data_IF_671384651083
#
_entry.id   IF_671384651083
#
_cell.length_a   1.000
_cell.length_b   1.000
_cell.length_c   1.000
_cell.angle_alpha   90.00
_cell.angle_beta   90.00
_cell.angle_gamma   90.00
#
_symmetry.space_group_name_H-M   'P 1'
#
loop_
_entity.id
_entity.type
_entity.pdbx_description
1 polymer ?
#
# COMPACT_ATOMS: atom_id res chain seq x y z
N UNK A 1 22.42 28.82 8.79
CA UNK A 1 23.76 27.40 9.49
C UNK A 1 23.18 26.34 8.45
N UNK A 2 24.03 25.52 7.88
CA UNK A 2 24.29 24.38 6.83
C UNK A 2 23.35 22.92 7.69
N UNK A 3 22.40 22.63 7.28
CA UNK A 3 21.93 21.18 7.69
C UNK A 3 22.96 20.31 7.91
N UNK A 4 22.87 19.61 9.12
CA UNK A 4 24.02 19.04 9.21
C UNK A 4 24.30 17.61 8.21
N UNK A 5 25.13 17.20 7.79
CA UNK A 5 25.68 16.27 7.06
C UNK A 5 24.56 14.86 7.24
N UNK A 6 24.64 13.98 7.93
CA UNK A 6 23.89 12.78 8.06
C UNK A 6 22.36 12.83 8.82
N UNK A 7 21.96 14.27 8.69
CA UNK A 7 20.71 14.60 9.34
C UNK A 7 19.52 14.17 8.00
N UNK A 8 19.43 12.89 7.64
CA UNK A 8 17.87 12.59 6.96
C UNK A 8 16.76 12.44 7.27
N UNK A 9 16.30 12.25 8.06
CA UNK A 9 15.36 11.96 8.78
C UNK A 9 14.33 13.42 8.63
N UNK A 10 13.01 13.22 9.30
CA UNK A 10 11.85 14.60 9.24
C UNK A 10 12.32 14.94 10.77
N UNK A 11 12.26 16.82 11.29
CA UNK A 11 12.48 16.76 12.08
C UNK A 11 10.89 15.64 13.25
N UNK A 12 11.80 16.39 14.57
CA UNK A 12 10.70 15.55 15.67
C UNK A 12 9.45 16.31 15.53
N UNK A 13 8.17 15.82 15.91
CA UNK A 13 7.03 16.90 16.31
C UNK A 13 7.58 17.50 17.77
N UNK A 14 7.02 18.34 18.12
CA UNK A 14 6.70 19.22 18.99
C UNK A 14 6.84 17.89 20.59
N UNK A 15 5.76 17.55 20.73
CA UNK A 15 5.44 16.77 21.38
C UNK A 15 6.54 15.18 21.82
N UNK A 16 7.25 15.02 20.47
CA UNK A 16 8.32 14.21 20.81
C UNK A 16 10.16 14.91 20.86
N UNK A 17 9.80 16.15 20.46
CA UNK A 17 11.36 17.08 20.75
C UNK A 17 10.84 17.18 22.36
N UNK A 18 9.98 17.59 22.49
CA UNK A 18 9.43 18.04 24.58
C UNK A 18 10.07 16.01 25.37
N UNK A 19 9.40 15.37 25.10
CA UNK A 19 9.62 14.30 25.69
C UNK A 19 10.77 14.10 25.40
N UNK A 20 11.32 13.86 24.45
CA UNK A 20 12.70 13.64 24.58
C UNK A 20 13.74 14.53 25.37
N UNK A 21 13.39 16.19 25.20
CA UNK A 21 14.61 16.91 26.48
C UNK A 21 13.69 16.25 27.88
N UNK A 22 12.50 16.12 28.16
CA UNK A 22 12.69 16.10 29.99
C UNK A 22 13.15 14.81 29.84
N UNK A 23 13.60 13.85 29.43
CA UNK A 23 14.10 12.06 29.46
C UNK A 23 15.55 12.44 29.64
N UNK A 24 16.09 12.95 28.51
CA UNK A 24 17.39 13.53 29.17
C UNK A 24 18.19 14.42 29.95
N UNK A 25 16.69 15.70 30.60
CA UNK A 25 17.46 16.23 31.55
C UNK A 25 17.14 15.19 32.71
N UNK A 26 16.33 14.40 32.85
CA UNK A 26 15.70 13.24 33.65
C UNK A 26 17.09 12.03 34.01
N UNK A 27 17.84 11.79 33.26
CA UNK A 27 18.46 10.83 32.89
C UNK A 27 19.88 10.77 32.00
N UNK A 28 19.80 12.20 31.48
CA UNK A 28 20.93 12.38 30.41
C UNK A 28 20.99 11.59 29.29
N UNK A 29 21.64 11.29 28.48
CA UNK A 29 22.53 10.16 27.14
C UNK A 29 22.22 8.98 27.42
N UNK A 30 20.83 8.42 27.07
CA UNK A 30 21.61 6.79 28.05
C UNK A 30 21.62 6.00 26.92
N UNK A 31 21.49 6.22 25.90
CA UNK A 31 22.26 5.44 24.18
C UNK A 31 23.33 6.03 23.83
N UNK A 32 23.98 5.78 23.40
CA UNK A 32 25.27 6.37 22.71
C UNK A 32 24.87 6.95 21.01
N UNK A 33 24.82 8.53 21.10
CA UNK A 33 25.22 8.46 19.45
C UNK A 33 26.27 7.99 18.40
N UNK A 34 26.06 7.71 17.27
CA UNK A 34 26.85 7.35 16.07
C UNK A 34 27.00 8.31 15.80
N UNK A 35 28.82 8.28 15.56
CA UNK A 35 29.31 9.29 15.15
C UNK A 35 30.23 8.87 13.79
N UNK A 36 31.11 9.68 13.08
CA UNK A 36 32.02 9.19 11.85
C UNK A 36 33.32 9.54 12.40
N UNK A 37 34.31 9.18 11.57
CA UNK A 37 36.26 9.18 12.05
C UNK A 37 36.16 10.89 12.28
N UNK A 38 35.69 11.71 11.95
CA UNK A 38 35.48 13.15 11.66
C UNK A 38 34.63 13.64 12.69
N UNK A 39 34.00 13.24 13.41
CA UNK A 39 32.92 12.94 14.76
C UNK A 39 31.56 14.43 14.00
N UNK A 40 31.26 13.74 12.36
CA UNK A 40 29.88 14.22 11.42
C UNK A 40 28.86 13.09 12.58
N UNK A 41 27.85 13.42 12.89
CA UNK A 41 26.51 12.57 13.36
C UNK A 41 26.01 11.69 12.62
N UNK A 42 26.13 10.54 12.39
CA UNK A 42 25.34 9.55 11.36
C UNK A 42 23.78 9.21 12.39
N UNK A 43 23.92 9.25 13.67
CA UNK A 43 22.70 8.56 14.52
C UNK A 43 22.70 9.45 15.54
N UNK A 44 21.59 10.29 16.30
CA UNK A 44 21.08 10.37 17.25
C UNK A 44 21.48 12.41 17.01
N UNK A 45 21.18 12.90 16.14
CA UNK A 45 21.27 13.96 15.62
C UNK A 45 20.70 15.25 17.12
N UNK A 46 19.17 14.84 17.44
CA UNK A 46 18.17 15.66 18.48
C UNK A 46 19.02 14.89 19.56
N UNK A 47 19.50 14.21 20.05
CA UNK A 47 20.31 13.83 21.23
C UNK A 47 21.41 14.88 21.58
N UNK A 48 22.46 14.88 20.50
CA UNK A 48 23.28 15.45 20.58
C UNK A 48 23.20 17.22 20.51
N UNK A 49 21.72 17.67 19.78
CA UNK A 49 21.14 18.74 19.90
C UNK A 49 21.01 19.35 21.27
N UNK A 50 20.17 18.33 22.09
CA UNK A 50 19.34 18.52 23.33
C UNK A 50 20.44 18.36 24.05
N UNK A 51 21.33 17.55 23.89
CA UNK A 51 22.54 17.48 25.44
C UNK A 51 23.19 18.94 25.08
N UNK A 52 23.72 19.28 23.92
CA UNK A 52 24.48 20.49 24.76
C UNK A 52 23.68 21.82 24.62
N UNK A 53 22.41 21.77 24.15
CA UNK A 53 21.44 23.06 24.92
C UNK A 53 21.21 22.90 26.59
N UNK A 54 21.23 21.81 27.03
CA UNK A 54 21.14 21.10 28.51
C UNK A 54 22.51 21.29 29.40
N UNK A 55 23.86 21.02 28.75
CA UNK A 55 24.87 20.67 28.99
C UNK A 55 25.43 19.81 29.85
N UNK A 56 24.42 18.56 29.01
CA UNK A 56 24.87 17.11 29.76
C UNK A 56 25.80 16.63 28.93
N UNK A 57 26.31 15.57 29.03
CA UNK A 57 27.22 14.68 28.60
C UNK A 57 26.90 13.73 27.75
N UNK A 58 27.26 14.02 25.94
CA UNK A 58 26.30 12.47 24.91
C UNK A 58 27.32 11.54 24.40
N UNK A 59 27.49 10.60 25.10
CA UNK A 59 28.11 9.31 25.21
C UNK A 59 28.17 9.23 23.57
N UNK A 60 28.84 8.95 22.85
CA UNK A 60 29.76 8.59 21.40
C UNK A 60 29.89 7.19 21.12
N UNK A 61 28.93 6.48 20.31
CA UNK A 61 29.93 5.38 19.57
C UNK A 61 30.56 5.95 18.22
N UNK A 62 32.09 5.59 17.65
CA UNK A 62 32.79 5.99 16.27
C UNK A 62 32.62 4.91 15.79
N UNK A 63 32.22 5.14 14.34
CA UNK A 63 32.12 4.41 13.11
C UNK A 63 32.85 4.73 11.98
N UNK A 64 33.71 4.26 11.96
CA UNK A 64 35.17 4.17 10.84
C UNK A 64 34.45 3.12 9.84
N UNK A 65 35.68 3.80 8.64
CA UNK A 65 35.57 2.92 7.52
C UNK A 65 34.71 2.96 6.17
N UNK A 66 33.25 3.36 6.76
CA UNK A 66 32.62 3.96 5.54
C UNK A 66 32.83 4.95 5.12
N UNK A 67 32.03 4.86 3.36
CA UNK A 67 31.86 5.78 2.66
C UNK A 67 30.53 6.99 2.90
N UNK A 68 30.71 8.16 2.74
CA UNK A 68 29.32 9.16 2.94
C UNK A 68 27.94 8.54 2.55
N UNK A 69 28.38 7.61 1.81
CA UNK A 69 26.79 6.88 1.21
C UNK A 69 26.23 5.82 1.58
N UNK A 70 27.64 5.18 2.33
CA UNK A 70 26.98 3.68 3.38
C UNK A 70 27.08 4.58 4.42
N UNK A 71 27.14 5.50 5.22
CA UNK A 71 26.91 6.51 6.56
C UNK A 71 25.31 6.91 5.76
N UNK A 72 24.76 7.54 4.98
CA UNK A 72 23.37 7.80 4.60
C UNK A 72 22.59 6.87 4.60
N UNK A 73 22.85 5.32 4.03
CA UNK A 73 21.53 4.52 3.77
C UNK A 73 21.73 3.80 5.29
N UNK A 74 22.96 3.92 6.17
CA UNK A 74 23.00 3.17 7.61
C UNK A 74 21.81 4.69 8.41
N UNK A 75 21.92 5.63 8.58
CA UNK A 75 21.02 6.77 9.33
C UNK A 75 19.94 6.42 8.52
N UNK A 76 19.34 5.78 7.73
CA UNK A 76 18.31 5.57 7.21
C UNK A 76 17.66 4.69 7.69
N UNK A 77 18.42 3.56 7.51
CA UNK A 77 18.29 2.03 7.97
C UNK A 77 17.91 1.80 9.68
N UNK A 78 18.81 2.85 10.24
CA UNK A 78 18.48 2.84 11.68
C UNK A 78 17.58 3.82 12.69
N UNK A 79 16.91 4.59 11.57
CA UNK A 79 15.71 5.08 11.92
C UNK A 79 14.65 4.90 11.69
N UNK A 80 14.46 4.19 10.14
CA UNK A 80 13.22 3.42 9.52
C UNK A 80 12.64 2.34 10.16
N UNK A 81 13.36 1.51 10.85
CA UNK A 81 12.71 0.61 11.69
C UNK A 81 12.71 0.91 12.70
N UNK A 82 13.10 2.13 13.47
CA UNK A 82 12.53 2.37 15.09
C UNK A 82 11.96 3.95 15.58
N UNK A 83 11.63 4.38 14.16
CA UNK A 83 10.59 5.52 13.97
C UNK A 83 9.29 5.35 13.20
N UNK A 84 8.01 6.32 13.88
CA UNK A 84 6.59 6.01 13.65
C UNK A 84 6.75 6.86 11.98
N UNK A 85 7.18 6.57 11.20
CA UNK A 85 7.47 7.26 10.01
C UNK A 85 5.60 7.44 9.60
N UNK A 86 5.47 8.25 8.90
CA UNK A 86 4.48 8.77 7.97
C UNK A 86 4.56 7.99 6.49
N UNK A 87 3.54 7.49 5.86
CA UNK A 87 3.83 7.11 4.40
C UNK A 87 4.40 7.78 3.16
N UNK A 88 3.83 9.00 3.60
CA UNK A 88 4.51 10.12 2.62
C UNK A 88 6.24 10.14 3.56
N UNK A 89 6.61 10.67 4.53
CA UNK A 89 7.51 10.25 4.83
C UNK A 89 8.94 9.52 4.34
N UNK A 90 7.56 7.99 4.66
CA UNK A 90 9.26 6.72 4.20
C UNK A 90 8.71 6.74 2.53
N UNK A 91 8.01 7.45 1.83
CA UNK A 91 8.34 7.77 0.21
C UNK A 91 9.28 8.51 0.28
N UNK A 92 9.40 9.76 0.76
CA UNK A 92 10.90 10.66 0.61
C UNK A 92 11.99 10.02 1.01
N UNK A 93 11.89 8.82 1.98
CA UNK A 93 13.20 8.39 2.18
C UNK A 93 13.50 7.47 1.36
N UNK A 94 12.95 7.09 0.69
CA UNK A 94 12.57 5.93 -0.66
C UNK A 94 13.51 6.29 -1.68
N UNK A 95 12.81 7.80 -1.95
CA UNK A 95 13.45 9.01 -2.92
C UNK A 95 15.07 9.18 -3.06
N UNK A 96 14.90 9.63 -1.63
CA UNK A 96 16.65 10.13 -1.76
C UNK A 96 17.29 9.03 -1.39
N UNK A 97 16.84 7.59 -0.93
CA UNK A 97 17.77 6.67 -1.19
C UNK A 97 17.84 5.99 -2.94
N UNK A 98 17.19 5.90 -3.43
CA UNK A 98 17.01 5.77 -4.93
C UNK A 98 17.83 6.89 -6.06
N UNK A 99 18.45 7.85 -5.34
CA UNK A 99 19.18 9.57 -5.69
C UNK A 99 20.10 9.03 -5.53
N UNK A 100 20.77 8.57 -4.02
CA UNK A 100 21.99 8.17 -3.80
C UNK A 100 22.45 6.85 -4.36
N UNK A 101 21.74 5.62 -4.60
CA UNK A 101 22.39 4.37 -4.60
C UNK A 101 20.95 4.10 -6.05
N UNK A 102 21.33 5.05 -7.22
CA UNK A 102 20.38 4.49 -8.41
C UNK A 102 20.63 3.27 -8.86
N UNK A 103 22.17 2.89 -8.63
CA UNK A 103 22.38 1.52 -9.65
C UNK A 103 21.82 0.12 -8.59
N UNK A 104 21.35 0.49 -7.04
CA UNK A 104 21.39 -0.90 -6.74
C UNK A 104 19.80 -1.22 -6.73
N UNK A 105 19.15 -2.51 -6.39
CA UNK A 105 18.29 -2.68 -7.31
C UNK A 105 17.06 -2.66 -5.92
N UNK A 106 15.43 -2.94 -6.32
CA UNK A 106 14.77 -2.31 -5.33
C UNK A 106 14.70 -3.40 -4.43
N UNK A 107 14.64 -4.78 -4.22
CA UNK A 107 14.65 -5.25 -3.16
C UNK A 107 16.25 -5.17 -2.28
N UNK A 108 17.02 -5.08 -2.71
CA UNK A 108 18.09 -4.29 -2.31
C UNK A 108 17.87 -3.33 -0.97
N UNK A 109 17.15 -2.36 -1.53
CA UNK A 109 16.84 -0.99 -0.77
C UNK A 109 15.51 -1.42 -0.07
N UNK A 110 14.90 -2.28 -0.39
CA UNK A 110 13.69 -2.98 0.18
C UNK A 110 13.58 -3.46 1.69
N UNK A 111 15.20 -4.29 1.60
CA UNK A 111 15.73 -4.55 2.45
C UNK A 111 16.55 -3.59 4.12
N UNK A 112 17.09 -2.88 3.40
CA UNK A 112 17.82 -2.31 3.78
C UNK A 112 16.63 -1.18 4.84
N UNK A 113 16.17 -0.71 3.71
CA UNK A 113 15.04 0.02 4.84
C UNK A 113 14.00 -0.21 5.30
N UNK A 114 13.72 -1.77 5.38
CA UNK A 114 12.76 -2.49 6.01
C UNK A 114 11.37 -2.01 5.15
N UNK A 115 11.23 -1.97 3.84
CA UNK A 115 10.00 -1.85 3.48
C UNK A 115 9.78 -2.37 2.37
N UNK A 116 8.41 -2.88 1.42
CA UNK A 116 8.55 -3.50 0.47
C UNK A 116 9.30 -3.04 -0.92
N UNK A 117 9.55 -4.53 -1.28
CA UNK A 117 9.90 -3.93 -2.67
C UNK A 117 8.85 -3.39 -3.56
N UNK A 118 7.91 -3.37 -3.58
CA UNK A 118 6.56 -3.05 -4.44
C UNK A 118 6.33 -1.67 -4.37
N UNK A 119 6.85 -1.03 -3.48
CA UNK A 119 6.46 0.61 -2.85
C UNK A 119 7.96 1.37 -3.52
N UNK A 120 9.48 0.71 -3.18
CA UNK A 120 10.76 0.79 -4.10
C UNK A 120 10.32 1.10 -5.51
N UNK A 121 9.63 0.09 -6.27
CA UNK A 121 9.90 0.31 -7.24
C UNK A 121 8.83 1.12 -8.09
N UNK A 122 7.69 1.26 -6.68
CA UNK A 122 6.77 2.67 -7.07
C UNK A 122 7.43 3.94 -7.64
N UNK A 123 7.99 4.33 -6.11
CA UNK A 123 8.71 5.52 -5.90
C UNK A 123 10.07 5.61 -7.53
N UNK A 124 10.55 4.17 -7.79
CA UNK A 124 11.44 4.96 -8.46
C UNK A 124 11.13 4.70 -10.32
N UNK A 125 9.82 3.91 -10.57
CA UNK A 125 8.91 4.56 -11.12
C UNK A 125 8.43 5.98 -11.83
N UNK A 126 8.45 6.54 -10.88
CA UNK A 126 7.87 8.24 -10.71
C UNK A 126 8.81 8.89 -10.84
N UNK A 127 10.34 8.76 -10.10
CA UNK A 127 11.46 9.15 -10.52
C UNK A 127 11.94 9.17 -11.78
N UNK A 128 12.24 7.77 -12.43
CA UNK A 128 12.51 7.98 -13.21
C UNK A 128 11.70 8.32 -14.61
N UNK A 129 10.23 8.60 -14.62
CA UNK A 129 9.54 9.51 -15.26
C UNK A 129 9.52 10.98 -15.44
N UNK A 130 9.93 11.38 -14.09
CA UNK A 130 10.52 12.65 -13.82
C UNK A 130 11.84 13.08 -14.49
N UNK A 131 12.46 12.08 -14.46
CA UNK A 131 14.02 12.13 -15.24
C UNK A 131 14.95 12.76 -14.09
N UNK A 132 13.95 12.31 -12.88
CA UNK A 132 14.79 12.64 -11.40
C UNK A 132 16.30 11.90 -11.21
N UNK A 133 15.75 10.48 -11.81
CA UNK A 133 16.92 9.44 -11.86
C UNK A 133 17.43 8.99 -12.90
N UNK A 134 18.17 8.15 -13.59
CA UNK A 134 18.82 7.47 -15.01
C UNK A 134 17.93 6.18 -15.02
N UNK A 135 17.48 5.69 -16.18
CA UNK A 135 16.86 4.41 -16.35
C UNK A 135 17.67 3.88 -16.69
N UNK A 136 18.19 2.82 -15.71
CA UNK A 136 19.58 1.66 -15.95
C UNK A 136 19.34 0.49 -16.28
N UNK A 137 19.65 -0.11 -17.61
CA UNK A 137 19.56 -0.86 -17.96
C UNK A 137 20.38 -2.45 -17.26
N UNK A 138 20.75 -2.45 -16.13
CA UNK A 138 21.14 -3.26 -15.01
C UNK A 138 21.61 -2.53 -14.44
N UNK A 139 20.96 -3.63 -12.82
CA UNK A 139 20.82 -3.41 -11.50
C UNK A 139 21.54 -3.91 -10.52
N UNK A 140 22.33 -3.97 -9.39
CA UNK A 140 22.90 -4.79 -8.31
C UNK A 140 21.93 -5.33 -7.16
N UNK A 141 22.24 -6.83 -7.38
CA UNK A 141 21.43 -7.07 -6.32
C UNK A 141 21.72 -7.15 -5.20
N UNK A 142 21.07 -7.62 -3.67
CA UNK A 142 21.48 -7.43 -2.86
C UNK A 142 22.63 -8.79 -2.29
N UNK A 143 22.40 -9.41 -3.06
CA UNK A 143 23.97 -10.58 -3.60
C UNK A 143 25.01 -9.78 -4.31
N UNK A 144 25.00 -8.76 -4.35
CA UNK A 144 26.28 -8.18 -5.06
C UNK A 144 26.04 -8.40 -6.54
N UNK A 145 25.22 -9.33 -7.18
CA UNK A 145 25.22 -9.49 -8.91
C UNK A 145 24.40 -8.76 -9.44
N UNK A 146 24.78 -7.92 -10.10
CA UNK A 146 24.41 -7.57 -11.21
C UNK A 146 23.31 -8.17 -12.15
N UNK A 147 22.36 -7.55 -12.77
CA UNK A 147 21.50 -8.67 -13.36
C UNK A 147 20.41 -7.47 -14.62
N UNK A 148 20.73 -7.88 -15.06
CA UNK A 148 19.88 -7.25 -16.78
C UNK A 148 18.53 -6.69 -16.35
N UNK A 149 18.05 -5.48 -16.67
CA UNK A 149 16.49 -5.76 -15.92
C UNK A 149 15.62 -6.29 -18.05
N UNK A 150 14.51 -6.58 -17.21
CA UNK A 150 13.74 -7.61 -18.00
C UNK A 150 13.49 -6.61 -18.92
N UNK A 151 13.43 -6.12 -20.28
CA UNK A 151 12.70 -5.51 -21.33
C UNK A 151 11.16 -5.72 -21.45
N UNK A 152 10.79 -4.26 -21.28
CA UNK A 152 9.33 -3.74 -20.94
C UNK A 152 8.85 -4.66 -22.23
N UNK A 153 8.33 -5.89 -21.90
CA UNK A 153 7.36 -5.96 -23.29
C UNK A 153 6.14 -5.12 -23.78
N UNK A 154 6.58 -4.32 -24.82
CA UNK A 154 5.44 -3.54 -25.46
C UNK A 154 4.24 -4.54 -25.61
N UNK A 155 3.32 -4.35 -25.02
CA UNK A 155 1.91 -4.78 -25.67
C UNK A 155 2.08 -4.80 -27.03
N UNK A 156 1.68 -6.00 -27.55
CA UNK A 156 1.38 -5.74 -29.22
C UNK A 156 0.66 -4.82 -29.79
N UNK A 157 0.96 -3.47 -30.45
CA UNK A 157 0.04 -2.49 -30.88
C UNK A 157 -1.15 -3.88 -32.10
N UNK A 158 -2.46 -3.33 -31.08
CA UNK A 158 -3.79 -4.40 -31.64
C UNK A 158 -3.59 -3.12 -33.04
N UNK A 159 -3.31 -3.50 -34.19
CA UNK A 159 -3.71 -3.01 -35.73
C UNK A 159 -4.84 -2.75 -35.67
N UNK A 160 -5.47 -1.45 -35.56
CA UNK A 160 -6.94 -1.20 -36.05
C UNK A 160 -7.07 -1.85 -37.43
N UNK A 161 -7.43 -2.92 -37.11
CA UNK A 161 -8.39 -3.87 -38.08
C UNK A 161 -9.97 -2.46 -38.77
N UNK A 162 -9.73 -2.12 -39.66
CA UNK A 162 -10.65 -1.25 -40.00
C UNK A 162 -12.14 -2.22 -39.72
N UNK A 163 -13.60 -1.25 -39.72
CA UNK A 163 -15.00 -1.52 -39.51
C UNK A 163 -15.41 -2.30 -40.81
N UNK A 164 -14.84 -3.64 -40.90
CA UNK A 164 -15.66 -4.52 -42.27
C UNK A 164 -15.92 -5.74 -41.32
N UNK A 165 -17.05 -5.79 -40.87
CA UNK A 165 -17.26 -7.37 -40.66
C UNK A 165 -16.76 -8.13 -40.56
N UNK A 166 -16.53 -9.34 -39.61
CA UNK A 166 -15.65 -10.58 -39.25
C UNK A 166 -17.05 -11.50 -38.90
N UNK A 167 -17.16 -12.34 -40.23
CA UNK A 167 -18.51 -13.09 -39.52
C UNK A 167 -17.63 -14.18 -38.37
N UNK A 168 -17.50 -14.04 -37.28
CA UNK A 168 -17.05 -14.81 -36.12
C UNK A 168 -18.45 -15.52 -36.02
N UNK A 169 -18.54 -17.02 -36.64
CA UNK A 169 -19.12 -18.33 -35.96
C UNK A 169 -18.23 -19.11 -34.95
N UNK A 170 -18.01 -18.82 -33.78
CA UNK A 170 -17.45 -19.54 -32.60
C UNK A 170 -18.62 -20.62 -32.20
N UNK A 171 -17.87 -21.61 -32.13
CA UNK A 171 -18.74 -23.10 -31.81
C UNK A 171 -18.38 -22.91 -30.59
N UNK A 172 -19.10 -22.26 -29.06
CA UNK A 172 -19.45 -22.13 -28.19
C UNK A 172 -19.44 -23.52 -26.86
N UNK A 173 -20.06 -24.81 -27.68
CA UNK A 173 -20.17 -25.78 -26.99
C UNK A 173 -18.94 -26.58 -26.63
N UNK A 174 -17.18 -26.13 -26.81
CA UNK A 174 -15.84 -26.46 -26.15
C UNK A 174 -15.56 -25.96 -25.16
N UNK A 175 -16.34 -25.15 -24.68
CA UNK A 175 -15.67 -23.96 -23.79
C UNK A 175 -16.10 -24.72 -22.17
N UNK A 176 -15.00 -25.16 -21.10
CA UNK A 176 -15.20 -25.87 -20.25
C UNK A 176 -14.58 -24.44 -19.08
N UNK A 177 -15.84 -23.83 -18.62
CA UNK A 177 -15.53 -23.03 -17.50
C UNK A 177 -14.31 -23.46 -16.57
N UNK A 178 -13.24 -22.71 -15.82
CA UNK A 178 -12.66 -23.15 -14.96
C UNK A 178 -12.76 -22.39 -13.55
N UNK A 179 -12.67 -22.64 -12.25
CA UNK A 179 -13.64 -22.43 -11.44
C UNK A 179 -13.13 -20.54 -11.08
N UNK A 180 -12.58 -20.36 -11.44
CA UNK A 180 -12.13 -19.29 -10.58
C UNK A 180 -13.03 -17.65 -11.98
N UNK A 181 -13.65 -18.16 -12.73
CA UNK A 181 -14.47 -17.65 -13.89
C UNK A 181 -15.86 -17.50 -12.97
N UNK A 182 -15.82 -18.81 -12.51
CA UNK A 182 -17.45 -18.87 -11.81
C UNK A 182 -17.99 -17.85 -10.54
N UNK A 183 -16.07 -17.98 -10.08
CA UNK A 183 -15.93 -16.92 -8.95
C UNK A 183 -15.98 -15.23 -9.03
N UNK A 184 -15.50 -15.01 -10.27
CA UNK A 184 -15.75 -13.17 -10.42
C UNK A 184 -16.75 -13.34 -11.11
N UNK A 185 -17.68 -14.13 -11.78
CA UNK A 185 -18.63 -13.56 -12.67
C UNK A 185 -20.07 -13.53 -11.23
N UNK A 186 -19.90 -14.35 -9.77
CA UNK A 186 -20.81 -14.24 -8.76
C UNK A 186 -20.68 -13.39 -8.04
N UNK A 187 -19.72 -12.47 -7.80
CA UNK A 187 -19.05 -11.65 -7.22
C UNK A 187 -19.12 -10.55 -8.00
N UNK A 188 -19.02 -10.39 -8.67
CA UNK A 188 -19.58 -9.39 -9.92
C UNK A 188 -21.19 -9.20 -10.04
N UNK A 189 -22.03 -9.91 -9.62
CA UNK A 189 -23.31 -10.25 -9.72
C UNK A 189 -23.57 -9.60 -8.39
N UNK A 190 -23.15 -10.06 -6.94
CA UNK A 190 -23.09 -9.70 -5.73
C UNK A 190 -22.95 -8.00 -5.27
N UNK A 191 -22.01 -7.34 -5.91
CA UNK A 191 -21.74 -6.51 -6.04
C UNK A 191 -22.42 -5.27 -7.01
N UNK A 192 -23.46 -5.44 -7.94
CA UNK A 192 -24.15 -4.82 -8.87
C UNK A 192 -25.79 -5.46 -8.29
N UNK A 193 -25.60 -6.10 -6.83
CA UNK A 193 -26.88 -5.80 -6.24
C UNK A 193 -27.01 -5.32 -5.12
N UNK A 194 -25.63 -4.83 -5.08
CA UNK A 194 -25.96 -3.94 -3.67
C UNK A 194 -26.01 -2.47 -4.17
N UNK A 195 -25.64 -2.13 -5.40
CA UNK A 195 -25.84 -0.91 -6.28
C UNK A 195 -27.20 -0.40 -6.46
N UNK A 196 -28.17 -1.99 -5.96
CA UNK A 196 -29.57 -1.58 -6.65
C UNK A 196 -30.57 -1.54 -5.41
N UNK A 197 -29.92 -1.30 -4.13
CA UNK A 197 -31.46 -1.52 -3.22
C UNK A 197 -32.24 0.14 -2.92
N UNK A 198 -31.86 0.93 -4.22
CA UNK A 198 -33.15 2.43 -4.06
C UNK A 198 -34.18 2.12 -4.75
N UNK A 199 -34.18 1.39 -5.87
CA UNK A 199 -35.15 1.46 -7.29
C UNK A 199 -35.63 0.54 -7.44
N UNK A 200 -35.52 -0.74 -6.17
CA UNK A 200 -35.77 -1.90 -6.68
C UNK A 200 -37.67 -2.58 -6.64
N UNK A 201 -38.46 -1.90 -6.77
CA UNK A 201 -39.90 -2.11 -7.18
C UNK A 201 -40.26 -0.83 -8.29
N UNK A 202 -39.96 0.25 -8.10
CA UNK A 202 -40.82 0.72 -9.34
C UNK A 202 -39.91 0.55 -10.60
N UNK A 203 -38.89 0.09 -10.87
CA UNK A 203 -37.60 -0.15 -12.14
C UNK A 203 -38.59 -1.19 -12.69
N UNK A 204 -38.71 -2.50 -11.52
CA UNK A 204 -39.37 -3.89 -12.53
C UNK A 204 -40.36 -3.43 -13.34
N UNK A 205 -41.62 -3.18 -12.37
CA UNK A 205 -42.25 -3.26 -13.17
C UNK A 205 -42.49 -2.39 -14.51
N UNK A 206 -42.22 -1.22 -14.35
CA UNK A 206 -41.60 0.07 -15.42
C UNK A 206 -40.66 -0.98 -16.95
N UNK A 207 -39.99 -2.21 -16.32
CA UNK A 207 -39.37 -2.65 -17.50
C UNK A 207 -40.24 -3.85 -17.66
N UNK A 208 -41.46 -4.70 -17.10
CA UNK A 208 -42.55 -5.52 -17.50
C UNK A 208 -43.15 -4.97 -18.08
N UNK A 209 -43.92 -3.38 -17.97
CA UNK A 209 -44.86 -2.87 -18.69
C UNK A 209 -44.37 -2.30 -20.27
N UNK A 210 -43.27 -2.13 -20.27
CA UNK A 210 -42.32 -2.35 -21.64
C UNK A 210 -42.17 -3.60 -22.31
N UNK A 211 -42.65 -4.41 -21.70
CA UNK A 211 -42.36 -5.88 -22.72
C UNK A 211 -44.03 -6.21 -23.64
N UNK A 212 -43.76 -7.19 -24.62
CA UNK A 212 -45.29 -7.22 -24.86
C UNK A 212 -45.66 -8.36 -24.00
N UNK A 213 -47.29 -8.37 -24.17
CA UNK A 213 -48.06 -8.45 -22.99
C UNK A 213 -47.38 -10.42 -23.14
N UNK A 214 -47.98 -10.90 -23.76
CA UNK A 214 -47.24 -12.42 -23.73
C UNK A 214 -46.52 -12.79 -23.00
N UNK A 215 -45.63 -11.91 -22.44
CA UNK A 215 -44.35 -12.04 -21.55
C UNK A 215 -44.29 -11.06 -20.57
N UNK A 216 -45.08 -10.72 -20.17
CA UNK A 216 -45.15 -9.66 -18.64
C UNK A 216 -45.54 -10.66 -17.46
N UNK A 217 -46.42 -11.58 -18.21
CA UNK A 217 -46.94 -12.69 -17.02
C UNK A 217 -45.90 -13.48 -16.44
N UNK A 218 -44.98 -14.11 -17.17
CA UNK A 218 -43.86 -14.94 -17.06
C UNK A 218 -42.35 -13.89 -16.20
N UNK A 219 -42.96 -12.35 -16.82
CA UNK A 219 -41.67 -12.24 -16.18
C UNK A 219 -42.10 -11.69 -14.55
N UNK A 220 -43.27 -11.20 -14.50
CA UNK A 220 -43.93 -11.10 -13.02
C UNK A 220 -43.53 -12.47 -12.06
N UNK A 221 -43.69 -13.94 -12.64
CA UNK A 221 -43.81 -14.48 -11.98
C UNK A 221 -41.96 -14.85 -11.82
N UNK A 222 -41.03 -14.62 -12.75
CA UNK A 222 -39.86 -14.75 -12.19
C UNK A 222 -39.13 -13.96 -11.30
N UNK A 223 -39.81 -12.33 -11.40
CA UNK A 223 -39.41 -11.46 -10.46
C UNK A 223 -39.81 -11.74 -8.93
N UNK A 224 -40.76 -12.73 -9.42
CA UNK A 224 -41.59 -12.97 -7.51
C UNK A 224 -40.35 -14.19 -6.89
N UNK A 225 -39.70 -14.85 -7.82
CA UNK A 225 -39.08 -15.96 -7.09
C UNK A 225 -37.73 -15.52 -6.98
N UNK A 226 -37.57 -14.65 -7.49
CA UNK A 226 -35.85 -13.97 -6.97
C UNK A 226 -36.04 -13.23 -5.73
N UNK A 227 -37.51 -12.90 -4.82
CA UNK A 227 -37.57 -12.58 -3.62
C UNK A 227 -37.45 -13.95 -2.85
N UNK A 228 -37.50 -15.10 -3.10
CA UNK A 228 -37.10 -16.22 -2.70
C UNK A 228 -35.70 -16.42 -2.47
N UNK A 229 -34.84 -15.58 -2.65
CA UNK A 229 -33.30 -16.01 -2.30
C UNK A 229 -32.08 -15.37 -2.24
N UNK A 230 -33.25 -14.66 -1.06
CA UNK A 230 -32.26 -13.43 0.32
C UNK A 230 -32.76 -14.02 1.16
N UNK A 231 -31.59 -13.75 2.16
CA UNK A 231 -30.98 -14.03 3.32
C UNK A 231 -32.04 -12.80 4.35
N UNK A 232 -33.34 -13.02 4.82
CA UNK A 232 -33.97 -12.02 5.32
C UNK A 232 -35.15 -11.83 4.83
N UNK A 233 -35.85 -13.20 4.00
CA UNK A 233 -37.36 -13.35 4.21
C UNK A 233 -37.71 -13.60 5.45
N UNK A 234 -38.74 -12.38 5.97
CA UNK A 234 -39.41 -12.42 6.90
C UNK A 234 -40.34 -13.76 7.39
N UNK A 235 -39.83 -14.38 7.89
CA UNK A 235 -41.20 -14.92 8.79
C UNK A 235 -42.12 -14.22 9.56
N UNK A 236 -42.90 -14.02 9.22
CA UNK A 236 -43.90 -13.29 9.75
C UNK A 236 -44.83 -14.39 10.11
N UNK A 237 -44.52 -15.44 10.73
CA UNK A 237 -45.51 -16.19 11.11
C UNK A 237 -44.84 -17.25 12.14
N UNK A 238 -44.31 -16.77 13.40
CA UNK A 238 -44.48 -17.84 14.80
C UNK A 238 -43.74 -17.08 15.83
N UNK A 239 -44.03 -15.84 16.51
CA UNK A 239 -44.37 -16.58 17.91
C UNK A 239 -45.19 -15.01 18.62
N UNK A 240 -46.03 -15.87 18.96
CA UNK A 240 -46.71 -15.42 20.78
C UNK A 240 -46.49 -16.70 21.31
N UNK A 241 -45.29 -16.48 22.13
CA UNK A 241 -45.07 -17.12 23.51
C UNK A 241 -44.00 -16.29 24.53
N UNK A 242 -44.58 -15.34 24.80
CA UNK A 242 -43.69 -14.51 25.77
C UNK A 242 -42.91 -15.49 26.55
N UNK A 243 -41.58 -15.06 27.12
CA UNK A 243 -41.15 -14.86 28.24
C UNK A 243 -40.72 -15.74 29.43
N UNK A 244 -39.72 -16.58 29.34
CA UNK A 244 -38.88 -16.54 30.34
C UNK A 244 -39.24 -16.13 31.89
N UNK A 245 -39.34 -17.46 32.93
CA UNK A 245 -38.42 -17.00 34.06
C UNK A 245 -38.49 -16.53 35.70
N UNK A 246 -38.45 -18.04 36.56
CA UNK A 246 -38.18 -17.17 37.88
C UNK A 246 -39.30 -16.41 38.59
N UNK A 247 -40.23 -17.36 39.66
CA UNK A 247 -40.34 -17.16 40.85
C UNK A 247 -39.75 -18.66 42.01
N UNK A 248 -38.76 -18.80 42.60
CA UNK A 248 -39.20 -19.47 43.74
C UNK A 248 -39.40 -18.74 44.69
N UNK A 249 -40.75 -19.55 45.40
CA UNK A 249 -40.87 -19.68 47.05
C UNK A 249 -42.31 -20.13 46.83
#
# INVERSE_FOLDING_TARGET
MTAPKFQLMPPLTPVEDTELRASIEAHGVLIAILVDEHGDVIDGHHRQKLAAELGVECPREVRDGLSDEQKRTMARTLNTARRMLTREQRRALIADQLKDTPDCSDNAIAKDLGVSDMTVGKVRADLESTSQIMKLAARQGADGKTRKQPAKKTAPTVATVDAGEIPVKMDTSKLRPTRRVTEAARMLGDFLNVLQYEVGKRGIEAVIAAMPESRREGARRRAADVGRWLPGGTDADHKESADNVSEAV
#
